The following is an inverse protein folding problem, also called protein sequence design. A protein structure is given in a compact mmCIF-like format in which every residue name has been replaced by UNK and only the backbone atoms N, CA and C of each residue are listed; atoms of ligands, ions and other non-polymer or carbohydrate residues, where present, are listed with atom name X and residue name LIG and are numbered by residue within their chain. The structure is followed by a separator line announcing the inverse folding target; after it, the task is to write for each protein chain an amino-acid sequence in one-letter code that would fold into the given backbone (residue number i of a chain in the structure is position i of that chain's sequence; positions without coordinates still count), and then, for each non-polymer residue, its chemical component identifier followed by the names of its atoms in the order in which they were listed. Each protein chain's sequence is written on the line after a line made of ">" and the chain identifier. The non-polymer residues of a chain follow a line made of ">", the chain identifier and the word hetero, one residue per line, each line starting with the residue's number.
data_IF_645745248623
#
_entry.id   IF_645745248623
#
_cell.length_a   1.000
_cell.length_b   1.000
_cell.length_c   1.000
_cell.angle_alpha   90.00
_cell.angle_beta   90.00
_cell.angle_gamma   90.00
#
_symmetry.space_group_name_H-M   'P 1'
#
loop_
_entity.id
_entity.type
_entity.pdbx_description
1 polymer ?
#
# COMPACT_ATOMS: atom_id res chain seq x y z
N UNK A 1 -10.45 -19.39 -3.48
CA UNK A 1 -10.31 -20.35 -2.29
C UNK A 1 -11.81 -20.48 -1.93
N UNK A 2 -13.02 -20.52 -2.86
CA UNK A 2 -13.88 -21.28 -2.51
C UNK A 2 -14.04 -22.49 -2.51
N UNK A 3 -13.73 -23.90 -3.01
CA UNK A 3 -13.67 -24.74 -2.28
C UNK A 3 -12.96 -25.40 -1.59
N UNK A 4 -11.38 -24.98 -1.96
CA UNK A 4 -10.18 -25.50 -1.08
C UNK A 4 -9.80 -24.17 0.03
N UNK A 5 -9.16 -24.87 0.97
CA UNK A 5 -8.38 -24.21 2.30
C UNK A 5 -7.16 -22.94 1.71
N UNK A 6 -6.59 -23.65 0.06
CA UNK A 6 -5.11 -23.03 0.00
C UNK A 6 -5.41 -22.46 -1.44
N UNK A 7 -5.00 -21.05 -1.80
CA UNK A 7 -4.93 -20.81 -3.11
C UNK A 7 -4.09 -21.99 -3.97
N UNK A 8 -3.99 -21.76 -5.50
CA UNK A 8 -3.04 -21.98 -5.97
C UNK A 8 -1.82 -21.20 -6.41
N UNK A 9 -0.44 -21.69 -6.99
CA UNK A 9 0.74 -20.74 -6.69
C UNK A 9 0.40 -19.44 -8.41
N UNK A 10 -0.44 -19.85 -8.76
CA UNK A 10 -0.92 -18.92 -10.02
C UNK A 10 -1.79 -17.79 -9.14
N UNK A 11 -2.36 -18.37 -8.39
CA UNK A 11 -3.76 -17.37 -7.93
C UNK A 11 -2.98 -16.47 -6.63
N UNK A 12 -1.72 -16.76 -6.31
CA UNK A 12 -0.96 -15.86 -4.93
C UNK A 12 -0.12 -15.32 -5.45
N UNK A 13 0.06 -15.42 -7.27
CA UNK A 13 1.41 -14.76 -7.86
C UNK A 13 0.51 -13.30 -8.60
N UNK A 14 -0.81 -13.98 -8.94
CA UNK A 14 -1.87 -12.69 -9.36
C UNK A 14 -1.63 -11.70 -8.42
N UNK A 15 -2.31 -11.98 -7.28
CA UNK A 15 -2.32 -10.85 -6.27
C UNK A 15 -0.83 -10.23 -6.00
N UNK A 16 0.51 -10.84 -5.64
CA UNK A 16 1.37 -10.18 -6.01
C UNK A 16 1.98 -9.37 -6.85
N UNK A 17 1.84 -9.77 -7.93
CA UNK A 17 1.93 -9.20 -8.79
C UNK A 17 1.16 -7.40 -9.15
N UNK A 18 -0.16 -7.62 -8.62
CA UNK A 18 -0.88 -6.57 -8.34
C UNK A 18 -0.48 -5.47 -7.61
N UNK A 19 0.23 -5.77 -6.66
CA UNK A 19 1.11 -5.11 -5.52
C UNK A 19 2.16 -4.66 -5.99
N UNK A 20 2.71 -5.14 -7.34
CA UNK A 20 4.14 -4.76 -7.17
C UNK A 20 3.76 -3.61 -8.41
N UNK A 21 2.34 -3.89 -9.31
CA UNK A 21 1.80 -2.86 -10.16
C UNK A 21 1.30 -1.53 -9.29
N UNK A 22 1.61 -1.79 -8.17
CA UNK A 22 1.25 -0.24 -7.48
C UNK A 22 -0.37 -0.13 -6.95
N UNK A 23 -1.16 -1.04 -6.94
CA UNK A 23 -2.76 -1.24 -6.41
C UNK A 23 -2.64 -0.69 -4.45
N UNK A 24 -3.44 -0.03 -4.36
CA UNK A 24 -3.79 0.29 -3.05
C UNK A 24 -4.58 -0.94 -2.27
N UNK A 25 -5.26 -1.48 -2.77
CA UNK A 25 -6.04 -2.40 -2.39
C UNK A 25 -6.63 -3.47 -2.67
N UNK A 26 -6.47 -4.76 -2.68
CA UNK A 26 -6.77 -5.96 -3.09
C UNK A 26 -8.13 -6.09 -2.75
N UNK A 27 -9.11 -7.39 -3.25
CA UNK A 27 -10.37 -7.60 -3.22
C UNK A 27 -11.01 -9.17 -3.18
N UNK A 28 -11.51 -9.65 -2.02
CA UNK A 28 -11.68 -11.00 -2.25
C UNK A 28 -13.34 -11.00 -2.47
N UNK A 29 -13.64 -11.78 -3.49
CA UNK A 29 -15.24 -11.75 -4.08
C UNK A 29 -16.01 -12.79 -3.06
N UNK A 30 -16.08 -13.58 -4.38
CA UNK A 30 -16.76 -15.19 -3.62
C UNK A 30 -16.11 -15.87 -2.41
N UNK A 31 -15.13 -15.40 -2.22
CA UNK A 31 -14.13 -16.20 -1.46
C UNK A 31 -14.26 -15.94 -0.10
N UNK A 32 -14.79 -14.67 0.48
CA UNK A 32 -15.34 -14.05 1.49
C UNK A 32 -17.07 -14.08 1.67
N UNK A 33 -17.73 -13.81 0.41
CA UNK A 33 -18.75 -13.78 0.77
C UNK A 33 -19.82 -14.88 0.92
N UNK A 34 -19.15 -16.35 0.37
CA UNK A 34 -19.41 -17.65 0.21
C UNK A 34 -19.00 -18.99 0.43
N UNK A 35 -17.53 -18.65 0.40
CA UNK A 35 -16.44 -19.69 0.74
C UNK A 35 -16.13 -20.42 1.64
N UNK A 36 -16.31 -21.83 1.49
CA UNK A 36 -16.10 -22.49 2.52
C UNK A 36 -14.77 -22.20 3.79
N UNK A 37 -14.13 -21.51 2.96
CA UNK A 37 -12.45 -21.28 3.89
C UNK A 37 -13.14 -19.52 3.86
N UNK A 38 -13.74 -18.76 4.29
CA UNK A 38 -13.36 -17.31 4.41
C UNK A 38 -12.24 -16.55 5.24
N UNK A 39 -12.09 -17.17 6.39
CA UNK A 39 -10.83 -16.39 7.44
C UNK A 39 -9.67 -17.02 6.84
N UNK A 40 -9.26 -18.31 5.81
CA UNK A 40 -8.41 -18.73 5.27
C UNK A 40 -8.17 -17.67 4.11
N UNK A 41 -9.21 -17.54 3.58
CA UNK A 41 -8.77 -16.49 2.44
C UNK A 41 -8.15 -15.03 2.70
N UNK A 42 -8.89 -14.52 3.60
CA UNK A 42 -8.28 -13.65 4.60
C UNK A 42 -6.91 -13.61 4.86
N UNK A 43 -6.99 -14.41 5.81
CA UNK A 43 -5.43 -14.62 6.19
C UNK A 43 -4.32 -14.83 5.40
N UNK A 44 -4.65 -15.61 3.83
CA UNK A 44 -3.50 -15.79 3.49
C UNK A 44 -3.54 -14.49 2.71
N UNK A 45 -4.34 -13.86 1.92
CA UNK A 45 -4.51 -12.78 1.18
C UNK A 45 -3.47 -11.78 1.90
N UNK A 46 -4.00 -11.38 3.27
CA UNK A 46 -2.90 -10.17 4.00
C UNK A 46 -1.48 -11.05 4.08
N UNK A 47 -1.02 -12.09 4.24
CA UNK A 47 0.10 -12.33 4.20
C UNK A 47 0.84 -12.45 3.22
N UNK A 48 0.14 -12.44 1.84
CA UNK A 48 0.76 -12.17 0.84
C UNK A 48 0.86 -10.56 0.58
N UNK A 49 -0.08 -9.67 1.05
CA UNK A 49 0.42 -8.39 0.92
C UNK A 49 1.24 -7.69 1.95
N UNK A 50 1.51 -8.08 3.11
CA UNK A 50 2.40 -7.61 4.17
C UNK A 50 3.92 -8.50 3.44
N UNK A 51 3.91 -9.43 2.61
CA UNK A 51 5.36 -10.01 2.16
C UNK A 51 6.00 -8.73 1.25
N UNK A 52 4.98 -8.83 0.00
CA UNK A 52 5.37 -8.13 -0.71
C UNK A 52 5.53 -6.45 -0.96
N UNK A 53 4.41 -6.21 -0.21
CA UNK A 53 4.84 -5.00 0.25
C UNK A 53 6.00 -4.43 1.00
N UNK A 54 6.92 -5.14 1.70
CA UNK A 54 8.03 -5.27 2.63
C UNK A 54 9.21 -4.97 1.02
N UNK A 55 9.14 -5.49 -0.28
CA UNK A 55 9.78 -5.57 -1.37
C UNK A 55 9.60 -4.16 -2.26
N UNK A 56 8.49 -3.62 -1.84
CA UNK A 56 8.07 -2.08 -2.45
C UNK A 56 9.36 -1.31 -2.04
N UNK A 57 9.48 -0.29 -3.09
CA UNK A 57 10.59 0.70 -2.49
C UNK A 57 9.89 2.25 -2.91
N UNK A 58 10.11 3.03 -1.68
CA UNK A 58 9.53 4.44 -2.15
C UNK A 58 9.60 5.18 -3.47
N UNK A 59 8.53 5.78 -3.68
CA UNK A 59 8.23 6.49 -5.23
C UNK A 59 8.92 8.46 -4.70
N UNK A 60 9.50 8.46 -4.05
CA UNK A 60 10.70 9.74 -4.25
C UNK A 60 11.22 10.14 -5.76
N UNK A 61 12.00 9.25 -6.09
CA UNK A 61 12.90 9.51 -7.26
C UNK A 61 12.31 9.29 -8.57
N UNK A 62 10.84 8.86 -8.59
CA UNK A 62 10.27 8.99 -9.82
C UNK A 62 9.22 10.29 -10.37
N UNK A 63 9.11 11.52 -9.18
CA UNK A 63 8.66 12.66 -9.68
C UNK A 63 9.52 13.47 -9.69
N UNK A 64 10.18 13.59 -10.97
CA UNK A 64 11.25 14.56 -11.37
C UNK A 64 9.81 15.78 -12.42
N UNK A 65 9.37 15.90 -12.12
CA UNK A 65 7.94 16.58 -13.22
C UNK A 65 8.57 17.83 -12.50
N UNK A 66 9.06 18.84 -13.54
CA UNK A 66 9.43 19.78 -13.60
C UNK A 66 8.34 20.85 -13.50
N UNK A 67 6.85 20.61 -12.99
CA UNK A 67 5.83 21.67 -13.00
C UNK A 67 6.24 22.53 -11.27
N UNK A 68 5.72 22.98 -11.04
CA UNK A 68 5.44 23.58 -9.85
C UNK A 68 4.54 23.11 -8.83
N UNK A 69 5.22 22.77 -8.10
CA UNK A 69 4.59 21.74 -6.74
C UNK A 69 3.25 23.17 -6.07
N UNK A 70 2.10 22.24 -5.87
CA UNK A 70 1.12 22.59 -5.10
C UNK A 70 1.94 22.88 -3.45
N UNK A 71 1.27 23.31 -2.68
CA UNK A 71 1.94 23.46 -1.37
C UNK A 71 2.01 22.71 -0.73
N UNK A 72 0.67 21.69 -0.59
CA UNK A 72 0.37 20.21 -0.07
C UNK A 72 1.48 19.70 -0.22
N UNK A 73 1.45 19.60 -1.48
CA UNK A 73 2.40 18.31 -2.66
C UNK A 73 3.94 18.70 -1.67
N UNK A 74 4.23 19.93 -2.17
CA UNK A 74 5.83 20.26 -1.21
C UNK A 74 5.66 20.10 0.08
N UNK A 75 5.14 20.22 1.21
CA UNK A 75 5.27 19.43 2.41
C UNK A 75 5.15 18.46 2.63
N UNK A 76 4.57 17.80 2.08
CA UNK A 76 3.70 15.93 1.59
C UNK A 76 5.60 15.28 1.41
N UNK A 77 5.69 15.72 0.23
CA UNK A 77 7.25 15.35 -0.68
C UNK A 77 8.04 14.97 0.39
N UNK A 78 8.46 16.55 1.18
CA UNK A 78 9.59 16.98 2.19
C UNK A 78 9.36 16.21 2.85
N UNK A 79 8.24 15.86 3.89
CA UNK A 79 7.96 15.45 4.81
C UNK A 79 8.11 13.55 5.05
N UNK A 80 8.02 13.08 3.37
CA UNK A 80 8.00 11.73 2.96
C UNK A 80 10.04 11.70 2.86
N UNK A 81 10.67 12.61 2.25
CA UNK A 81 11.85 12.59 2.54
C UNK A 81 12.68 12.60 3.75
N UNK A 82 11.96 13.57 4.27
CA UNK A 82 12.71 13.58 5.74
C UNK A 82 12.39 12.22 6.90
N UNK A 83 11.33 11.51 6.76
CA UNK A 83 11.05 10.15 7.09
C UNK A 83 11.54 9.11 6.33
N UNK A 84 12.35 8.81 5.41
CA UNK A 84 13.10 8.13 4.44
C UNK A 84 14.61 8.21 5.11
N UNK A 85 15.05 9.48 5.25
CA UNK A 85 16.32 10.25 5.65
C UNK A 85 16.57 9.91 7.27
N UNK A 86 15.61 9.65 8.03
CA UNK A 86 15.67 9.54 9.83
C UNK A 86 15.16 8.00 10.07
N UNK A 87 15.13 7.02 8.95
CA UNK A 87 14.34 5.72 9.00
C UNK A 87 13.15 5.98 10.07
N UNK A 88 12.85 7.08 9.99
CA UNK A 88 11.17 7.11 11.32
C UNK A 88 10.41 5.95 10.57
N UNK A 89 9.81 5.28 11.84
CA UNK A 89 8.94 4.44 11.52
C UNK A 89 7.33 4.77 11.30
N UNK A 90 7.18 6.07 11.30
CA UNK A 90 5.77 7.28 11.23
C UNK A 90 5.46 8.62 10.92
N UNK A 91 4.55 8.57 10.27
CA UNK A 91 4.15 10.00 9.59
C UNK A 91 2.82 9.93 9.97
N UNK A 92 2.94 11.10 11.13
CA UNK A 92 1.49 11.86 11.35
C UNK A 92 1.23 12.81 10.53
N UNK A 93 -0.28 12.81 9.91
CA UNK A 93 -0.92 13.87 9.29
C UNK A 93 -2.29 14.29 9.85
N UNK A 94 -1.82 15.04 10.77
CA UNK A 94 -3.34 15.88 10.82
C UNK A 94 -3.42 16.28 9.54
N UNK A 95 -5.06 15.63 9.57
CA UNK A 95 -6.08 16.19 8.55
C UNK A 95 -7.69 15.79 8.45
N UNK A 96 -8.47 17.18 8.29
CA UNK A 96 -10.02 16.81 8.28
C UNK A 96 -10.78 15.91 6.86
N UNK A 97 -10.08 15.75 5.76
CA UNK A 97 -10.55 15.55 4.46
C UNK A 97 -9.95 14.08 4.08
N UNK A 98 -9.09 14.00 4.93
CA UNK A 98 -8.00 12.89 3.94
C UNK A 98 -6.68 13.39 3.38
N UNK A 99 -6.85 14.61 2.48
CA UNK A 99 -6.31 14.79 1.23
C UNK A 99 -4.76 15.22 1.41
N UNK A 100 -4.65 15.33 2.42
CA UNK A 100 -2.80 16.03 3.04
C UNK A 100 -2.47 13.90 3.50
N UNK A 101 -3.44 13.09 3.76
CA UNK A 101 -2.96 11.75 4.18
C UNK A 101 -3.02 10.98 2.59
N UNK A 102 -3.66 11.20 1.58
CA UNK A 102 -3.45 10.75 0.26
C UNK A 102 -2.70 11.11 -0.76
N UNK A 103 -2.18 12.76 -0.40
CA UNK A 103 -0.88 13.25 -0.71
C UNK A 103 0.63 12.61 -0.47
N UNK A 104 0.45 12.29 0.99
CA UNK A 104 1.72 11.53 1.52
C UNK A 104 2.05 10.12 0.57
N UNK A 105 0.60 9.51 0.71
CA UNK A 105 0.59 7.89 0.36
C UNK A 105 1.17 7.97 -0.95
N UNK A 106 0.79 8.44 -1.88
CA UNK A 106 1.27 8.82 -3.58
C UNK A 106 2.67 8.69 -3.46
N UNK A 107 3.25 8.63 -2.17
CA UNK A 107 5.23 8.98 -2.92
C UNK A 107 5.33 7.45 -2.23
N UNK A 108 4.18 6.69 -1.90
CA UNK A 108 4.72 5.23 -1.28
C UNK A 108 5.99 5.16 -0.32
N UNK A 109 5.72 6.29 0.88
CA UNK A 109 6.57 5.70 2.15
C UNK A 109 6.74 4.62 2.90
N UNK A 110 8.41 4.23 3.10
CA UNK A 110 8.10 3.09 4.41
C UNK A 110 7.63 3.21 5.54
N UNK A 111 7.56 4.24 5.75
CA UNK A 111 7.20 4.83 7.12
C UNK A 111 5.33 4.56 7.51
N UNK A 112 4.97 3.87 8.42
CA UNK A 112 3.56 4.10 8.72
C UNK A 112 2.39 5.59 8.71
N UNK A 113 1.56 5.74 7.95
CA UNK A 113 0.77 6.93 7.68
C UNK A 113 -0.01 6.91 8.79
N UNK A 114 -0.06 7.37 10.24
CA UNK A 114 -1.23 7.85 10.71
C UNK A 114 -1.64 8.84 10.58
N UNK A 115 -3.23 9.14 9.40
CA UNK A 115 -4.03 10.19 9.31
C UNK A 115 -4.92 10.66 10.30
#
# INVERSE_FOLDING_TARGET
>A
MIKNPRPTRAEAGDVANAILDGTDAVMLSGESAKGKYPLEAVSIMATICERTDRVMNSRLEFNNDNRKLRITEAVCRGAVETAEKLDAPLIVVATQGGKSARAVRKYFPDATILA
#
